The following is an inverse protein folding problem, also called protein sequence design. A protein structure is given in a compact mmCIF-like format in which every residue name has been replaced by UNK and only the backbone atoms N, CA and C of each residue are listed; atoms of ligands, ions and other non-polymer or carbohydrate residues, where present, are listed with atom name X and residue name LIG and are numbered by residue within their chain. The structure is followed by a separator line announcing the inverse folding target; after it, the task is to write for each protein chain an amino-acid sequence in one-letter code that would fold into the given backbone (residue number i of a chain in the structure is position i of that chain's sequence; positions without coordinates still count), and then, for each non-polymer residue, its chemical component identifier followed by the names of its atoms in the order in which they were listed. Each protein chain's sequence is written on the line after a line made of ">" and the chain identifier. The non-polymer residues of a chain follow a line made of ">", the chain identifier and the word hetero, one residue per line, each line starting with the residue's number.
data_IF_913898706140
#
_entry.id   IF_913898706140
#
_cell.length_a   1.000
_cell.length_b   1.000
_cell.length_c   1.000
_cell.angle_alpha   90.00
_cell.angle_beta   90.00
_cell.angle_gamma   90.00
#
_symmetry.space_group_name_H-M   'P 1'
#
loop_
_entity.id
_entity.type
_entity.pdbx_description
1 polymer ?
#
# COMPACT_ATOMS: atom_id res chain seq x y z
N UNK A 1 35.17 -6.61 -29.00
CA UNK A 1 34.20 -5.65 -29.16
C UNK A 1 33.29 -6.50 -27.81
N UNK A 2 32.70 -6.01 -27.00
CA UNK A 2 31.74 -5.55 -25.68
C UNK A 2 31.13 -7.37 -25.31
N UNK A 3 31.28 -7.25 -24.56
CA UNK A 3 30.08 -6.48 -23.37
C UNK A 3 30.02 -6.90 -22.00
N UNK A 4 30.49 -5.54 -21.41
CA UNK A 4 29.89 -5.81 -19.72
C UNK A 4 28.56 -5.50 -19.59
N UNK A 5 27.86 -6.43 -19.18
CA UNK A 5 27.00 -6.07 -18.37
C UNK A 5 26.67 -7.03 -16.80
N UNK A 6 26.62 -5.86 -15.61
CA UNK A 6 26.08 -6.17 -14.56
C UNK A 6 24.88 -5.99 -14.32
N UNK A 7 23.94 -7.22 -13.66
CA UNK A 7 22.87 -7.32 -13.58
C UNK A 7 22.07 -6.64 -12.43
N UNK A 8 22.61 -5.98 -11.40
CA UNK A 8 22.21 -5.31 -10.22
C UNK A 8 21.76 -4.07 -10.53
N UNK A 9 20.40 -3.63 -10.84
CA UNK A 9 19.76 -2.03 -10.84
C UNK A 9 19.61 -2.03 -8.68
N UNK A 10 20.01 -0.63 -8.54
CA UNK A 10 19.95 0.11 -6.92
C UNK A 10 18.79 -1.01 -6.25
N UNK A 11 19.37 -1.28 -5.12
CA UNK A 11 18.51 -1.82 -4.13
C UNK A 11 17.81 -0.19 -3.97
N UNK A 12 16.08 0.06 -4.20
CA UNK A 12 15.37 1.11 -3.13
C UNK A 12 15.23 0.67 -2.10
N UNK A 13 15.19 1.08 -0.80
CA UNK A 13 14.68 1.43 0.41
C UNK A 13 13.35 2.41 0.77
N UNK A 14 12.28 1.73 0.94
CA UNK A 14 11.11 2.67 1.44
C UNK A 14 11.43 2.40 3.31
N UNK A 15 11.04 3.62 3.84
CA UNK A 15 10.54 4.03 4.63
C UNK A 15 9.08 3.48 5.51
N UNK A 16 9.22 2.30 6.42
CA UNK A 16 8.31 2.20 7.28
C UNK A 16 8.36 2.91 8.42
N UNK A 17 6.86 3.08 8.47
CA UNK A 17 6.30 3.65 10.27
C UNK A 17 5.42 2.35 10.89
N UNK A 18 5.68 2.01 12.03
CA UNK A 18 4.77 0.80 12.81
C UNK A 18 3.14 1.82 13.10
N UNK A 19 2.23 1.35 13.18
CA UNK A 19 0.93 1.68 14.04
C UNK A 19 0.88 1.48 15.51
N UNK A 20 2.05 0.77 16.15
CA UNK A 20 1.96 1.07 17.76
C UNK A 20 3.24 2.16 18.28
N UNK A 21 3.65 3.24 17.30
CA UNK A 21 4.35 4.01 17.39
C UNK A 21 3.45 5.18 16.60
N UNK A 22 2.49 5.23 16.00
CA UNK A 22 1.27 6.24 15.22
C UNK A 22 0.86 6.91 16.37
N UNK A 23 0.75 7.77 16.54
CA UNK A 23 1.13 9.26 17.25
C UNK A 23 0.69 10.19 16.57
N UNK A 24 -1.10 10.83 15.90
CA UNK A 24 -1.40 11.32 15.09
C UNK A 24 -0.58 12.87 15.49
N UNK A 25 -0.70 13.04 17.16
CA UNK A 25 -0.07 14.66 17.28
C UNK A 25 1.44 14.74 16.96
N UNK A 26 2.27 13.48 17.22
CA UNK A 26 3.49 13.32 16.88
C UNK A 26 4.28 13.35 15.43
N UNK A 27 2.97 13.37 14.44
CA UNK A 27 3.72 13.34 12.99
C UNK A 27 3.18 15.03 12.41
N UNK A 28 2.13 15.81 12.85
CA UNK A 28 2.29 17.21 12.73
C UNK A 28 3.18 17.87 13.36
N UNK A 29 3.93 17.80 14.91
CA UNK A 29 5.37 18.19 14.91
C UNK A 29 6.02 17.91 14.70
N UNK A 30 6.72 16.71 14.22
CA UNK A 30 7.47 16.66 13.30
C UNK A 30 7.53 16.39 12.19
N UNK A 31 6.88 17.12 11.34
CA UNK A 31 6.87 17.56 10.13
C UNK A 31 7.26 19.36 9.87
N UNK A 32 7.25 19.69 10.99
CA UNK A 32 7.96 21.44 11.52
C UNK A 32 9.36 21.36 11.87
N UNK A 33 9.89 19.92 12.27
CA UNK A 33 11.33 20.35 12.73
C UNK A 33 12.31 19.55 12.14
N UNK A 34 12.08 18.01 11.08
CA UNK A 34 13.15 17.33 10.52
C UNK A 34 14.08 18.08 9.41
N UNK A 35 14.26 19.01 9.73
CA UNK A 35 15.99 19.03 8.33
C UNK A 35 16.87 18.21 8.68
N UNK A 36 16.74 17.78 7.41
CA UNK A 36 18.25 16.74 6.75
C UNK A 36 19.25 16.55 8.13
N UNK A 37 18.59 14.98 8.10
CA UNK A 37 19.78 14.27 9.32
C UNK A 37 19.99 12.89 7.67
N UNK A 38 21.52 13.34 7.46
CA UNK A 38 21.86 11.96 6.68
C UNK A 38 22.92 11.40 7.52
N UNK A 39 22.52 10.30 8.03
CA UNK A 39 23.66 10.01 8.66
C UNK A 39 25.12 9.26 8.49
N UNK A 40 25.75 9.83 7.97
CA UNK A 40 26.88 9.47 7.32
C UNK A 40 28.24 9.22 8.28
N UNK A 41 28.81 8.74 9.00
CA UNK A 41 29.51 8.02 10.22
C UNK A 41 29.86 6.56 9.84
N UNK A 42 30.57 6.26 9.71
CA UNK A 42 32.03 6.46 10.01
C UNK A 42 32.88 5.66 9.04
N UNK A 43 34.33 6.43 8.97
CA UNK A 43 35.59 6.21 8.62
C UNK A 43 36.32 7.26 9.57
N UNK A 44 37.11 6.75 10.54
CA UNK A 44 38.27 7.61 11.06
C UNK A 44 38.95 7.42 10.40
N UNK A 45 40.23 8.38 9.87
CA UNK A 45 41.85 9.01 9.42
C UNK A 45 41.39 9.91 9.60
N UNK A 46 42.99 10.46 9.98
CA UNK A 46 43.75 11.68 10.49
C UNK A 46 44.58 12.41 9.14
N UNK A 47 44.39 13.64 9.62
CA UNK A 47 45.60 14.37 9.06
C UNK A 47 45.62 15.23 7.96
N UNK A 48 45.80 16.66 8.59
CA UNK A 48 46.54 17.87 7.41
C UNK A 48 45.76 18.47 6.63
N UNK A 49 45.86 19.78 6.93
CA UNK A 49 46.06 20.95 6.03
C UNK A 49 46.70 20.79 4.64
N UNK A 50 46.47 21.08 3.63
CA UNK A 50 46.98 22.46 2.44
C UNK A 50 46.63 23.15 2.12
N UNK A 51 46.53 24.17 1.51
CA UNK A 51 46.01 24.97 0.79
C UNK A 51 46.15 24.77 -0.60
N UNK A 52 45.57 25.13 -1.60
CA UNK A 52 45.76 26.25 -3.26
C UNK A 52 45.08 25.38 -4.22
N UNK A 53 44.55 26.36 -4.84
CA UNK A 53 44.80 26.08 -7.05
C UNK A 53 43.68 25.60 -7.86
N UNK A 54 42.61 26.70 -8.08
CA UNK A 54 42.42 26.83 -9.59
C UNK A 54 42.79 25.88 -10.29
N UNK A 55 41.21 24.79 -11.41
CA UNK A 55 41.36 24.51 -12.45
C UNK A 55 39.78 24.60 -13.41
N UNK A 56 40.23 24.93 -14.11
CA UNK A 56 38.65 25.26 -15.04
C UNK A 56 39.04 23.79 -16.22
N UNK A 57 38.26 23.26 -16.02
CA UNK A 57 37.84 22.83 -17.73
C UNK A 57 36.65 22.19 -18.08
N UNK A 58 36.21 22.50 -19.40
CA UNK A 58 35.38 22.48 -19.52
C UNK A 58 33.92 20.96 -20.09
N UNK A 59 32.64 21.02 -20.21
CA UNK A 59 31.75 20.86 -20.85
C UNK A 59 31.64 19.28 -20.88
N UNK A 60 30.54 19.18 -20.69
CA UNK A 60 29.42 17.98 -21.23
C UNK A 60 28.12 18.21 -20.52
N UNK A 61 27.43 18.81 -21.65
CA UNK A 61 26.08 18.62 -21.47
C UNK A 61 25.78 17.72 -21.39
N UNK A 62 24.92 16.56 -20.46
CA UNK A 62 23.47 15.65 -20.74
C UNK A 62 22.65 15.95 -19.89
N UNK A 63 21.73 16.34 -20.92
CA UNK A 63 20.25 16.41 -20.41
C UNK A 63 19.96 16.75 -18.67
N UNK A 64 18.97 17.75 -18.28
CA UNK A 64 18.52 17.69 -17.01
C UNK A 64 17.30 16.95 -17.79
N UNK A 65 17.05 16.38 -16.91
CA UNK A 65 15.76 15.43 -16.80
C UNK A 65 15.16 16.50 -15.76
N UNK A 66 13.85 17.15 -16.60
CA UNK A 66 13.29 18.02 -15.55
C UNK A 66 12.63 17.24 -14.36
N UNK A 67 13.27 17.38 -13.51
CA UNK A 67 12.92 16.52 -12.32
C UNK A 67 11.69 17.80 -11.39
N UNK A 68 10.85 17.57 -12.54
CA UNK A 68 9.68 18.27 -11.05
C UNK A 68 9.72 17.46 -10.05
N UNK A 69 10.56 18.53 -9.58
CA UNK A 69 10.11 18.07 -7.68
C UNK A 69 8.89 18.10 -7.10
N UNK A 70 8.00 16.83 -7.14
CA UNK A 70 6.62 16.77 -6.10
C UNK A 70 7.00 17.28 -5.06
N UNK A 71 6.16 18.60 -4.84
CA UNK A 71 6.51 18.77 -3.40
C UNK A 71 6.18 18.39 -1.82
N UNK A 72 5.47 17.08 -2.84
CA UNK A 72 4.18 15.76 -1.62
C UNK A 72 4.50 14.62 -2.36
N UNK A 73 4.72 13.50 -1.55
CA UNK A 73 5.03 12.32 -2.21
C UNK A 73 3.68 11.78 -2.20
N UNK A 74 3.15 10.77 -3.33
CA UNK A 74 1.80 10.27 -2.85
C UNK A 74 1.93 9.07 -2.30
N UNK A 75 0.42 9.41 -1.97
CA UNK A 75 -0.28 8.04 -0.80
C UNK A 75 -0.68 6.80 -0.95
N UNK A 76 -0.16 5.70 -1.35
CA UNK A 76 -0.71 4.69 -1.53
C UNK A 76 -1.05 3.65 0.04
N UNK A 77 -2.53 3.64 -0.02
CA UNK A 77 -2.59 2.85 0.95
C UNK A 77 -3.35 1.46 1.03
N UNK A 78 -3.54 0.68 1.80
CA UNK A 78 -4.10 -0.93 1.81
C UNK A 78 -5.49 0.00 2.75
N UNK A 79 -6.36 -0.55 2.50
CA UNK A 79 -8.08 -0.64 2.87
C UNK A 79 -8.36 -1.27 4.03
N UNK A 80 -7.92 -2.52 4.12
CA UNK A 80 -8.25 -3.63 5.07
C UNK A 80 -7.64 -3.79 6.23
N UNK A 81 -7.73 -3.49 7.39
CA UNK A 81 -7.14 -3.56 8.47
C UNK A 81 -5.87 -2.15 8.66
N UNK A 82 -5.73 -1.50 7.61
CA UNK A 82 -5.20 -0.15 7.77
C UNK A 82 -6.22 0.98 7.54
N UNK A 83 -7.11 1.08 6.42
CA UNK A 83 -8.20 1.95 6.64
C UNK A 83 -9.73 1.80 7.29
N UNK A 84 -9.70 0.50 6.88
CA UNK A 84 -10.79 -0.55 7.28
C UNK A 84 -11.07 -1.17 7.81
N UNK A 85 -11.78 -1.70 9.00
CA UNK A 85 -12.03 -3.01 9.86
C UNK A 85 -12.34 -4.22 9.17
N UNK A 86 -11.58 -5.03 8.91
CA UNK A 86 -11.81 -6.13 8.17
C UNK A 86 -12.63 -7.31 9.41
N UNK A 87 -13.54 -7.18 8.49
CA UNK A 87 -15.15 -8.25 9.25
C UNK A 87 -14.55 -9.70 9.30
N UNK A 88 -13.55 -10.20 8.71
CA UNK A 88 -13.19 -11.55 8.22
C UNK A 88 -12.71 -12.11 9.61
N UNK A 89 -12.14 -12.00 10.20
CA UNK A 89 -11.78 -12.60 11.39
C UNK A 89 -13.00 -12.80 12.74
N UNK A 90 -14.00 -11.96 12.60
CA UNK A 90 -14.64 -11.86 13.60
C UNK A 90 -16.03 -11.65 13.36
N UNK A 91 -16.65 -10.94 12.70
CA UNK A 91 -18.08 -11.48 11.90
C UNK A 91 -18.36 -12.43 11.51
N UNK A 92 -17.46 -13.15 10.49
CA UNK A 92 -18.21 -14.18 9.37
C UNK A 92 -17.69 -15.24 10.06
N UNK A 93 -16.82 -15.66 11.14
CA UNK A 93 -17.18 -16.82 11.84
C UNK A 93 -18.89 -17.08 12.49
N UNK A 94 -19.06 -15.76 13.48
CA UNK A 94 -20.45 -15.53 13.98
C UNK A 94 -21.58 -15.79 13.10
N UNK A 95 -21.54 -15.02 11.70
CA UNK A 95 -22.26 -15.38 11.16
C UNK A 95 -22.48 -16.78 10.75
N UNK A 96 -21.41 -17.31 10.87
CA UNK A 96 -21.19 -18.72 9.79
C UNK A 96 -22.10 -20.01 11.81
N UNK A 97 -21.69 -18.96 12.69
CA UNK A 97 -21.27 -19.77 14.27
C UNK A 97 -20.82 -21.12 14.13
N UNK A 98 -19.63 -20.64 13.87
CA UNK A 98 -17.89 -21.80 13.97
C UNK A 98 -17.30 -20.99 14.45
N UNK A 99 -16.76 -21.78 15.21
CA UNK A 99 -14.89 -20.82 15.19
C UNK A 99 -13.96 -20.43 13.91
N UNK A 100 -13.65 -19.89 14.09
CA UNK A 100 -12.45 -19.48 12.95
C UNK A 100 -11.46 -20.57 12.08
N UNK A 101 -10.71 -21.28 12.85
CA UNK A 101 -10.37 -22.50 12.80
C UNK A 101 -11.26 -23.74 12.15
N UNK A 102 -12.08 -23.64 11.99
CA UNK A 102 -13.49 -24.82 11.63
C UNK A 102 -13.55 -23.94 10.62
N UNK A 103 -13.87 -22.36 10.45
CA UNK A 103 -14.62 -21.70 9.23
C UNK A 103 -12.97 -22.17 8.03
N UNK A 104 -12.44 -21.45 8.41
CA UNK A 104 -10.92 -22.24 7.23
C UNK A 104 -10.75 -23.28 6.55
N UNK A 105 -11.02 -24.30 7.78
CA UNK A 105 -10.88 -26.08 7.18
C UNK A 105 -11.82 -25.68 6.03
N UNK A 106 -13.38 -25.39 6.43
CA UNK A 106 -14.04 -26.08 5.55
C UNK A 106 -13.90 -24.63 4.38
N UNK A 107 -13.83 -23.78 4.17
CA UNK A 107 -14.01 -22.93 3.03
C UNK A 107 -12.85 -23.09 2.14
N UNK A 108 -13.19 -23.04 0.84
CA UNK A 108 -12.37 -22.82 -0.54
C UNK A 108 -11.20 -22.27 -0.19
N UNK A 109 -9.94 -22.62 0.01
CA UNK A 109 -8.73 -22.22 -0.04
C UNK A 109 -8.38 -20.96 -1.20
N UNK A 110 -8.91 -21.20 -2.41
CA UNK A 110 -8.59 -20.22 -3.17
C UNK A 110 -9.34 -19.72 -3.66
N UNK A 111 -10.48 -19.77 -3.54
CA UNK A 111 -12.03 -19.00 -4.38
C UNK A 111 -11.87 -17.46 -3.60
N UNK A 112 -11.49 -17.36 -2.92
CA UNK A 112 -11.02 -15.61 -2.12
C UNK A 112 -10.27 -14.74 -2.88
N UNK A 113 -9.14 -15.84 -3.24
CA UNK A 113 -7.96 -15.23 -4.05
C UNK A 113 -7.97 -15.15 -5.45
N UNK A 114 -8.90 -15.91 -5.95
CA UNK A 114 -9.38 -16.15 -7.29
C UNK A 114 -10.48 -14.74 -7.30
N UNK A 115 -11.30 -14.50 -6.94
CA UNK A 115 -12.21 -13.10 -6.09
C UNK A 115 -11.56 -11.72 -6.20
N UNK A 116 -10.20 -11.87 -4.97
CA UNK A 116 -9.95 -10.82 -5.69
C UNK A 116 -8.97 -10.20 -6.37
N UNK A 117 -8.78 -11.30 -7.28
CA UNK A 117 -7.79 -10.83 -8.43
C UNK A 117 -9.26 -10.21 -9.81
N UNK A 118 -10.52 -10.90 -9.08
CA UNK A 118 -11.43 -10.56 -10.23
C UNK A 118 -11.76 -11.82 -11.58
N UNK A 119 -10.92 -12.84 -11.24
CA UNK A 119 -11.26 -13.90 -12.27
C UNK A 119 -12.37 -14.67 -11.76
N UNK A 120 -13.15 -14.85 -10.95
CA UNK A 120 -14.61 -15.07 -10.99
C UNK A 120 -15.54 -13.97 -9.85
N UNK A 121 -16.65 -14.37 -9.94
CA UNK A 121 -18.01 -13.33 -9.75
C UNK A 121 -18.27 -14.13 -8.54
N UNK A 122 -19.89 -12.97 -8.06
CA UNK A 122 -20.18 -13.25 -6.73
C UNK A 122 -21.14 -14.56 -6.84
N UNK A 123 -21.47 -14.90 -7.82
CA UNK A 123 -22.08 -16.10 -8.09
C UNK A 123 -21.36 -17.45 -8.03
N UNK A 124 -20.15 -17.74 -8.30
CA UNK A 124 -19.30 -18.69 -8.34
C UNK A 124 -18.47 -18.01 -6.74
N UNK A 125 -18.58 -17.27 -6.55
CA UNK A 125 -17.67 -17.28 -5.20
C UNK A 125 -18.58 -18.23 -4.31
N UNK A 126 -20.36 -17.60 -4.69
CA UNK A 126 -21.55 -18.05 -3.72
C UNK A 126 -20.87 -19.40 -3.77
N UNK A 127 -20.86 -20.45 -4.89
CA UNK A 127 -21.08 -21.62 -4.90
C UNK A 127 -19.85 -22.58 -4.40
N UNK A 128 -18.65 -21.70 -4.51
CA UNK A 128 -17.53 -22.60 -4.22
C UNK A 128 -16.85 -21.95 -2.48
N UNK A 129 -17.69 -21.35 -1.83
CA UNK A 129 -17.53 -20.73 -0.55
C UNK A 129 -17.09 -21.18 0.46
N UNK A 130 -17.86 -22.79 0.24
CA UNK A 130 -17.42 -24.15 1.23
C UNK A 130 -16.85 -24.93 0.00
N UNK A 131 -15.35 -25.76 0.58
CA UNK A 131 -14.76 -26.97 -0.09
C UNK A 131 -16.11 -27.85 -0.81
N UNK A 132 -17.01 -28.11 0.35
CA UNK A 132 -18.24 -28.86 -0.23
C UNK A 132 -19.76 -28.42 -1.38
N UNK A 133 -19.18 -27.54 -1.22
CA UNK A 133 -20.12 -26.65 -2.50
C UNK A 133 -21.59 -26.61 -1.44
N UNK A 134 -21.56 -26.63 -0.67
CA UNK A 134 -22.73 -26.45 0.30
C UNK A 134 -23.83 -24.81 0.29
N UNK A 135 -25.40 -25.01 -0.03
CA UNK A 135 -25.45 -23.42 -0.44
C UNK A 135 -25.01 -22.77 0.85
N UNK A 136 -25.16 -21.26 0.96
CA UNK A 136 -24.91 -19.93 2.42
C UNK A 136 -25.87 -19.37 1.73
N UNK A 137 -26.28 -18.50 3.07
CA UNK A 137 -26.63 -17.48 2.77
C UNK A 137 -26.14 -16.35 2.21
N UNK A 138 -25.86 -16.32 1.03
CA UNK A 138 -25.05 -15.16 0.79
C UNK A 138 -25.58 -13.33 0.88
N UNK A 139 -26.27 -13.53 0.93
CA UNK A 139 -27.12 -12.17 0.76
C UNK A 139 -26.56 -11.89 2.55
N UNK A 140 -27.02 -12.71 3.61
CA UNK A 140 -26.56 -12.65 4.52
C UNK A 140 -25.32 -12.53 5.14
N UNK A 141 -24.22 -12.51 3.89
CA UNK A 141 -22.88 -13.00 3.98
C UNK A 141 -22.49 -11.40 3.88
N UNK A 142 -23.44 -10.65 2.63
CA UNK A 142 -22.91 -9.80 2.11
C UNK A 142 -22.93 -8.48 3.79
N UNK A 143 -24.72 -9.22 3.82
CA UNK A 143 -24.75 -8.22 4.78
C UNK A 143 -23.83 -7.78 5.86
N UNK A 144 -23.47 -9.16 6.64
CA UNK A 144 -22.54 -8.96 7.67
C UNK A 144 -21.50 -8.29 7.54
N UNK A 145 -20.87 -8.26 5.84
CA UNK A 145 -19.22 -7.40 5.89
C UNK A 145 -19.99 -6.23 5.86
N UNK A 146 -20.74 -5.71 5.03
CA UNK A 146 -21.21 -4.09 5.39
C UNK A 146 -21.40 -3.71 6.30
N UNK A 147 -22.14 -4.56 7.28
CA UNK A 147 -22.17 -4.21 8.88
C UNK A 147 -20.87 -4.17 9.23
N UNK A 148 -19.73 -5.05 9.19
CA UNK A 148 -18.72 -4.76 9.60
C UNK A 148 -17.19 -3.67 9.53
N UNK A 149 -17.85 -3.08 8.42
CA UNK A 149 -16.76 -2.29 7.25
C UNK A 149 -17.13 -1.15 8.62
N UNK A 150 -15.97 -0.74 9.10
CA UNK A 150 -15.84 0.79 10.16
C UNK A 150 -14.56 0.88 9.57
N UNK A 151 -14.35 3.10 9.89
CA UNK A 151 -12.74 3.22 9.94
C UNK A 151 -12.60 2.89 11.18
N UNK A 152 -10.76 2.63 11.40
CA UNK A 152 -10.55 2.61 12.39
C UNK A 152 -10.12 3.86 13.17
N UNK A 153 -10.48 3.53 14.20
CA UNK A 153 -9.85 4.87 15.14
C UNK A 153 -9.17 6.02 14.69
N UNK A 154 -9.79 6.89 14.59
CA UNK A 154 -8.23 8.80 14.59
C UNK A 154 -7.79 8.12 12.77
N UNK A 155 -8.47 7.36 11.28
CA UNK A 155 -8.01 7.41 10.41
C UNK A 155 -8.89 8.66 9.65
N UNK A 156 -10.42 8.33 9.76
CA UNK A 156 -11.22 9.70 8.96
C UNK A 156 -10.75 11.06 9.21
N UNK A 157 -10.57 11.23 10.40
CA UNK A 157 -9.41 12.39 10.83
C UNK A 157 -8.19 13.21 10.23
N UNK A 158 -7.97 11.79 10.49
CA UNK A 158 -6.03 11.47 9.36
C UNK A 158 -6.40 11.63 7.64
N UNK A 159 -7.38 11.50 7.09
CA UNK A 159 -7.67 11.45 5.94
C UNK A 159 -8.32 12.67 5.27
N UNK A 160 -8.80 13.32 6.35
CA UNK A 160 -9.32 14.86 5.78
C UNK A 160 -8.14 15.77 6.22
N UNK A 161 -7.17 15.51 7.64
CA UNK A 161 -5.68 16.18 7.48
C UNK A 161 -4.95 16.16 6.09
N UNK A 162 -4.64 15.08 5.76
CA UNK A 162 -4.02 14.28 4.97
C UNK A 162 -4.57 15.50 3.21
N UNK A 163 -5.61 15.00 3.24
CA UNK A 163 -6.31 15.76 2.59
C UNK A 163 -6.37 17.75 2.32
N UNK A 164 -6.76 18.11 3.45
CA UNK A 164 -6.46 19.70 3.27
C UNK A 164 -5.17 20.04 3.25
N UNK A 165 -4.18 18.90 3.61
CA UNK A 165 -2.64 19.66 2.86
C UNK A 165 -1.89 19.32 1.64
N UNK A 166 -3.77 18.72 0.83
CA UNK A 166 -3.17 18.35 -0.98
C UNK A 166 -2.40 17.29 -0.92
N UNK A 167 -2.56 16.57 -0.01
CA UNK A 167 -1.72 14.72 -0.41
C UNK A 167 -2.28 14.44 -1.52
N UNK A 168 -1.72 13.73 -2.46
CA UNK A 168 -2.69 12.61 -3.56
C UNK A 168 -2.28 11.73 -3.00
N UNK A 169 -3.71 10.93 -2.94
CA UNK A 169 -3.87 9.71 -1.89
C UNK A 169 -5.14 8.57 -2.96
N UNK A 170 -4.21 7.20 -2.91
CA UNK A 170 -5.06 6.35 -3.95
C UNK A 170 -4.78 5.10 -2.91
N UNK A 171 -6.15 4.27 -3.21
CA UNK A 171 -6.32 2.91 -2.71
C UNK A 171 -5.39 1.66 -3.20
N UNK A 172 -4.70 1.20 -2.83
CA UNK A 172 -3.40 0.19 -3.06
C UNK A 172 -3.46 -1.16 -2.30
N UNK A 173 -4.74 -2.06 -2.67
CA UNK A 173 -5.75 -3.16 -2.07
C UNK A 173 -5.50 -4.29 -2.84
N UNK A 174 -5.39 -5.45 -2.12
CA UNK A 174 -6.03 -7.04 -2.38
C UNK A 174 -7.06 -6.81 -2.21
N UNK A 175 -8.30 -6.54 -2.75
CA UNK A 175 -9.81 -6.53 -2.18
C UNK A 175 -10.35 -6.93 -4.05
N UNK A 176 -11.93 -7.29 -3.13
CA UNK A 176 -12.74 -8.48 -4.62
C UNK A 176 -13.19 -6.31 -4.80
N UNK A 177 -14.25 -7.41 -6.09
CA UNK A 177 -15.86 -5.88 -6.34
C UNK A 177 -16.37 -5.78 -5.18
N UNK A 178 -16.28 -6.38 -4.12
CA UNK A 178 -16.48 -5.96 -3.02
C UNK A 178 -16.57 -4.32 -2.24
N UNK A 179 -15.19 -3.62 -2.86
CA UNK A 179 -14.78 -2.74 -2.48
C UNK A 179 -15.71 -1.05 -3.16
N UNK A 180 -16.65 -1.71 -3.59
CA UNK A 180 -17.86 -1.35 -4.12
C UNK A 180 -19.14 -1.02 -2.76
N UNK A 181 -18.92 -1.88 -2.05
CA UNK A 181 -19.60 -1.47 -0.79
C UNK A 181 -19.09 -1.22 0.48
N UNK A 182 -17.78 -0.53 0.16
CA UNK A 182 -16.89 -0.25 1.26
C UNK A 182 -17.32 1.27 0.93
N UNK A 183 -17.01 1.84 -0.30
CA UNK A 183 -17.57 2.85 -1.21
C UNK A 183 -18.84 3.41 -0.73
N UNK A 184 -19.94 2.45 -0.69
CA UNK A 184 -21.25 2.98 -0.25
C UNK A 184 -21.41 3.38 0.75
N UNK A 185 -21.09 2.45 1.80
CA UNK A 185 -21.26 2.56 3.02
C UNK A 185 -20.04 4.03 3.34
N UNK A 186 -18.80 3.81 3.35
CA UNK A 186 -17.82 4.94 4.23
C UNK A 186 -17.76 6.25 3.31
N UNK A 187 -17.79 5.92 2.05
CA UNK A 187 -17.60 7.28 0.95
C UNK A 187 -16.02 7.40 0.91
N UNK A 188 -15.18 6.59 0.68
CA UNK A 188 -13.66 6.70 0.72
C UNK A 188 -13.00 7.72 -0.71
N UNK A 189 -13.91 7.83 -1.25
CA UNK A 189 -13.74 8.38 -2.39
C UNK A 189 -13.61 9.91 -2.06
N UNK A 190 -14.11 10.35 -1.05
CA UNK A 190 -14.09 11.43 -0.56
C UNK A 190 -12.64 12.01 -0.14
N UNK A 191 -11.67 11.08 0.00
CA UNK A 191 -10.52 11.24 0.19
C UNK A 191 -9.29 10.87 -0.55
N UNK A 192 -9.73 9.99 -1.11
CA UNK A 192 -8.60 9.00 -2.30
C UNK A 192 -8.98 8.71 -3.04
N UNK A 193 -8.35 7.99 -4.42
CA UNK A 193 -8.84 7.67 -5.55
C UNK A 193 -8.67 5.67 -5.72
N UNK A 194 -9.85 5.18 -5.82
CA UNK A 194 -9.86 3.67 -5.92
C UNK A 194 -8.78 3.11 -7.41
N UNK A 195 -8.05 3.45 -7.50
CA UNK A 195 -6.88 3.37 -8.51
C UNK A 195 -6.79 2.29 -8.66
N UNK A 196 -6.10 1.49 -7.76
CA UNK A 196 -5.38 0.25 -7.47
C UNK A 196 -5.85 -0.74 -6.52
N UNK A 197 -7.08 -1.19 -7.38
CA UNK A 197 -7.42 -2.89 -6.55
C UNK A 197 -7.28 -3.76 -7.59
N UNK A 198 -7.21 -4.58 -6.62
CA UNK A 198 -6.78 -6.04 -7.43
C UNK A 198 -7.66 -6.97 -8.47
N UNK A 199 -9.31 -6.28 -8.26
CA UNK A 199 -9.74 -6.70 -8.71
C UNK A 199 -9.85 -6.31 -10.37
N UNK A 200 -9.37 -5.00 -9.99
CA UNK A 200 -9.37 -4.46 -11.74
C UNK A 200 -8.21 -4.70 -12.96
N UNK A 201 -7.12 -5.88 -12.47
CA UNK A 201 -6.03 -5.59 -13.17
C UNK A 201 -5.85 -7.00 -12.95
N UNK A 202 -6.22 -8.08 -12.20
CA UNK A 202 -5.50 -9.25 -12.25
C UNK A 202 -4.60 -9.28 -11.16
N UNK A 203 -3.83 -8.35 -10.73
CA UNK A 203 -2.42 -8.35 -9.78
C UNK A 203 -2.58 -7.95 -8.58
N UNK A 204 -2.00 -8.68 -7.38
CA UNK A 204 -2.57 -8.65 -6.11
C UNK A 204 -0.92 -8.16 -5.44
N UNK A 205 -0.95 -7.26 -4.30
CA UNK A 205 0.23 -7.73 -3.69
C UNK A 205 0.93 -8.98 -2.86
N UNK A 206 1.81 -9.56 -2.47
CA UNK A 206 3.12 -8.45 -3.16
C UNK A 206 3.84 -8.73 -4.19
N UNK A 207 3.09 -8.69 -5.52
CA UNK A 207 3.26 -9.38 -6.66
C UNK A 207 4.64 -8.17 -7.05
N UNK A 208 5.82 -7.84 -6.97
CA UNK A 208 6.30 -6.64 -7.54
C UNK A 208 5.98 -5.90 -8.81
N UNK A 209 5.07 -6.40 -9.89
CA UNK A 209 4.86 -6.10 -10.98
C UNK A 209 3.45 -5.27 -10.73
N UNK A 210 2.68 -5.32 -9.82
CA UNK A 210 1.38 -4.50 -9.08
C UNK A 210 1.89 -3.08 -8.69
N UNK A 211 3.58 -2.89 -7.86
CA UNK A 211 4.23 -1.86 -7.24
C UNK A 211 4.62 -1.02 -8.98
N UNK A 212 5.29 -1.80 -9.52
CA UNK A 212 5.59 -1.44 -10.61
C UNK A 212 4.46 -0.38 -11.33
N UNK A 213 3.29 -1.06 -11.34
CA UNK A 213 2.35 -0.59 -12.22
C UNK A 213 1.75 0.81 -11.62
N UNK A 214 1.85 0.74 -10.73
CA UNK A 214 1.47 2.28 -9.68
C UNK A 214 2.30 3.15 -9.91
N UNK A 215 3.56 3.00 -9.70
CA UNK A 215 4.72 3.91 -10.62
C UNK A 215 4.83 4.70 -11.75
N UNK A 216 4.67 3.18 -12.55
CA UNK A 216 3.79 4.14 -13.89
C UNK A 216 2.62 4.70 -14.37
N UNK A 217 1.91 4.28 -13.85
CA UNK A 217 0.47 4.88 -13.79
C UNK A 217 0.51 6.48 -13.41
N UNK A 218 0.97 6.61 -12.07
CA UNK A 218 0.88 8.06 -11.19
C UNK A 218 2.88 8.49 -12.25
N UNK A 219 3.10 7.84 -12.83
CA UNK A 219 4.19 8.82 -13.46
C UNK A 219 5.38 9.31 -12.31
N UNK A 220 5.53 8.49 -11.05
CA UNK A 220 6.06 8.55 -10.18
C UNK A 220 7.52 7.78 -9.97
N UNK A 221 8.91 8.21 -9.48
CA UNK A 221 9.87 7.57 -8.81
C UNK A 221 9.04 6.73 -7.91
N UNK A 222 10.29 6.00 -6.99
CA UNK A 222 9.64 5.09 -5.58
C UNK A 222 9.97 6.38 -4.42
N UNK A 223 10.79 6.85 -4.86
CA UNK A 223 11.35 7.87 -3.77
C UNK A 223 10.38 9.03 -2.90
N UNK A 224 9.35 9.14 -4.12
CA UNK A 224 8.29 10.24 -4.44
C UNK A 224 6.82 9.49 -3.96
N UNK A 225 6.72 8.36 -3.54
CA UNK A 225 5.72 7.55 -3.18
C UNK A 225 6.00 6.87 -1.31
N UNK A 226 4.77 7.11 -0.77
CA UNK A 226 4.79 6.13 0.86
C UNK A 226 3.85 5.42 0.52
N UNK A 227 4.18 4.01 0.39
CA UNK A 227 3.25 3.05 1.11
C UNK A 227 2.65 2.75 2.24
N UNK A 228 1.38 2.37 3.01
CA UNK A 228 0.90 2.12 3.91
C UNK A 228 0.17 1.14 3.83
N UNK A 229 0.36 0.42 4.76
CA UNK A 229 -0.09 -1.19 4.70
C UNK A 229 0.21 -1.86 6.44
N UNK A 230 -1.25 -2.50 6.72
CA UNK A 230 -1.04 -3.29 7.99
C UNK A 230 0.28 -4.52 8.20
N UNK A 231 0.60 -4.97 7.00
CA UNK A 231 1.65 -6.20 6.95
C UNK A 231 2.50 -6.04 6.89
N UNK A 232 3.18 -6.19 7.96
CA UNK A 232 4.53 -6.44 7.77
C UNK A 232 5.63 -7.44 6.82
N UNK A 233 5.34 -7.68 5.73
CA UNK A 233 6.26 -9.13 4.97
C UNK A 233 5.81 -8.60 3.82
N UNK A 234 5.23 -7.52 3.17
CA UNK A 234 4.90 -7.33 1.61
C UNK A 234 6.20 -6.56 1.07
N UNK A 235 7.18 -5.80 1.69
CA UNK A 235 7.93 -5.06 0.76
C UNK A 235 9.25 -5.66 0.96
N UNK A 236 9.49 -6.95 1.27
CA UNK A 236 10.88 -7.64 0.54
C UNK A 236 11.01 -8.72 -0.96
N UNK A 237 10.68 -7.39 -1.83
CA UNK A 237 11.42 -7.69 -2.97
C UNK A 237 12.53 -8.20 -3.30
N UNK A 238 13.05 -9.35 -3.21
CA UNK A 238 14.55 -9.72 -3.61
C UNK A 238 14.66 -9.50 -4.84
#
# INVERSE_FOLDING_TARGET
>A
MASLFNPNPPLVSFSSIRPSSFNPSKMVSNFNQTSIITNNTDVIAHTKLFSSSLSMATGCSSAGGDNTSRKLPVLLFDIMDTLVRDPFYDDVPAFFRMPMEELLELKDPTVWIEFEKGLIDEAELEKRFFKDERPIDFEGLKSCMISGYSFLEGIEELLIALKEKNYEMHAFTNYPVWYEMIEEKLKISKYLSWTFCSCKNGKRKPDPEFYLEALRHLKVEPANCIFVDDRFGLLNCN
#
